data_IF_676319123302
#
_entry.id   IF_676319123302
#
_cell.length_a   1.000
_cell.length_b   1.000
_cell.length_c   1.000
_cell.angle_alpha   90.00
_cell.angle_beta   90.00
_cell.angle_gamma   90.00
#
_symmetry.space_group_name_H-M   'P 1'
#
loop_
_entity.id
_entity.type
_entity.pdbx_description
1 polymer ?
#
# COMPACT_ATOMS: atom_id res chain seq x y z
N UNK A 1 25.03 7.40 -24.57
CA UNK A 1 24.85 8.02 -23.62
C UNK A 1 24.01 7.20 -22.68
N UNK A 2 22.83 7.07 -22.69
CA UNK A 2 22.25 6.15 -21.89
C UNK A 2 22.47 4.71 -21.68
N UNK A 3 23.14 3.89 -22.40
CA UNK A 3 23.46 2.51 -22.71
C UNK A 3 24.86 2.56 -22.15
N UNK A 4 25.90 3.77 -22.27
CA UNK A 4 27.14 3.90 -21.04
C UNK A 4 26.71 4.44 -19.93
N UNK A 5 25.81 5.32 -19.41
CA UNK A 5 25.33 5.54 -18.47
C UNK A 5 25.06 3.98 -17.55
N UNK A 6 24.23 3.03 -18.21
CA UNK A 6 24.05 1.92 -17.50
C UNK A 6 24.99 1.15 -16.94
N UNK A 7 26.04 1.19 -18.18
CA UNK A 7 27.38 0.42 -17.79
C UNK A 7 28.11 0.74 -16.81
N UNK A 8 27.84 2.24 -16.34
CA UNK A 8 29.09 2.64 -15.21
C UNK A 8 28.16 2.80 -14.08
N UNK A 9 26.63 2.98 -13.89
CA UNK A 9 25.74 2.00 -13.00
C UNK A 9 26.11 0.83 -12.50
N UNK A 10 26.27 0.09 -13.50
CA UNK A 10 26.87 -1.58 -13.43
C UNK A 10 28.36 -1.65 -12.57
N UNK A 11 29.17 -1.22 -13.23
CA UNK A 11 30.51 -0.91 -12.59
C UNK A 11 30.43 -0.35 -11.25
N UNK A 12 29.50 0.69 -10.99
CA UNK A 12 29.54 1.37 -9.32
C UNK A 12 29.16 0.43 -8.43
N UNK A 13 28.25 -0.19 -8.85
CA UNK A 13 27.46 -0.95 -7.88
C UNK A 13 28.28 -2.12 -7.52
N UNK A 14 28.78 -3.00 -8.29
CA UNK A 14 29.84 -3.96 -8.13
C UNK A 14 31.09 -3.30 -7.07
N UNK A 15 31.18 -2.21 -7.33
CA UNK A 15 32.73 -1.61 -6.32
C UNK A 15 32.47 -1.51 -5.58
N UNK A 16 30.89 -0.89 -5.44
CA UNK A 16 30.20 -0.32 -4.10
C UNK A 16 30.07 -1.19 -2.79
N UNK A 17 29.62 -2.94 -3.43
CA UNK A 17 29.42 -3.36 -2.62
C UNK A 17 30.74 -4.17 -1.65
N UNK A 18 31.87 -4.35 -2.91
CA UNK A 18 33.08 -4.96 -2.52
C UNK A 18 33.63 -3.35 -1.51
N UNK A 19 33.45 -2.88 -1.40
CA UNK A 19 34.23 -1.25 -0.83
C UNK A 19 32.97 -1.21 0.66
N UNK A 20 31.50 -1.57 0.66
CA UNK A 20 30.91 -1.60 1.72
C UNK A 20 31.55 -2.78 2.21
N UNK A 21 31.69 -3.99 1.90
CA UNK A 21 32.25 -5.19 2.41
C UNK A 21 33.67 -5.22 3.79
N UNK A 22 34.70 -4.51 2.51
CA UNK A 22 36.25 -3.99 3.22
C UNK A 22 35.82 -3.23 4.23
N UNK A 23 35.05 -2.17 4.18
CA UNK A 23 34.72 -0.80 5.35
C UNK A 23 34.09 -1.99 6.47
N UNK A 24 32.95 -3.12 6.38
CA UNK A 24 32.59 -3.68 7.25
C UNK A 24 31.26 -2.92 7.58
N UNK A 25 30.35 -2.18 6.76
CA UNK A 25 29.61 -1.33 6.75
C UNK A 25 28.25 -2.41 7.18
N UNK A 26 27.33 -1.83 8.19
CA UNK A 26 26.24 -2.79 8.49
C UNK A 26 24.90 -2.25 7.47
N UNK A 27 25.39 -2.40 6.11
CA UNK A 27 24.07 -1.48 4.87
C UNK A 27 24.13 -2.65 3.99
N UNK A 28 22.83 -2.99 3.27
CA UNK A 28 22.74 -3.17 1.88
C UNK A 28 22.54 -2.07 1.10
N UNK A 29 23.47 -2.37 -0.39
CA UNK A 29 23.20 -1.70 -1.01
C UNK A 29 22.18 -2.02 -2.31
N UNK A 30 20.93 -1.23 -2.54
CA UNK A 30 19.82 -1.73 -3.33
C UNK A 30 19.87 -1.19 -4.94
N UNK A 31 20.76 -0.15 -5.12
CA UNK A 31 20.66 0.33 -6.33
C UNK A 31 21.73 1.66 -6.46
N UNK A 32 22.32 1.90 -7.66
CA UNK A 32 23.37 3.04 -7.79
C UNK A 32 22.47 3.83 -9.31
N UNK A 33 22.42 5.05 -9.29
CA UNK A 33 22.07 5.71 -10.27
C UNK A 33 22.74 6.87 -11.01
N UNK A 34 23.53 6.97 -11.98
CA UNK A 34 24.18 8.22 -12.10
C UNK A 34 22.81 9.28 -13.11
N UNK A 35 23.29 10.48 -12.26
CA UNK A 35 22.42 11.49 -12.66
C UNK A 35 22.65 12.19 -14.45
N UNK A 36 21.49 12.19 -15.13
CA UNK A 36 21.76 13.04 -16.49
C UNK A 36 22.69 13.86 -16.64
N UNK A 37 22.95 14.44 -16.02
CA UNK A 37 24.61 15.56 -16.30
C UNK A 37 25.42 15.32 -15.98
N UNK A 38 25.39 13.71 -15.92
CA UNK A 38 26.84 12.40 -15.03
C UNK A 38 27.40 13.72 -13.53
N UNK A 39 27.02 14.32 -13.16
CA UNK A 39 27.48 15.25 -12.43
C UNK A 39 27.84 14.83 -10.63
N UNK A 40 26.51 13.57 -10.84
CA UNK A 40 26.22 12.84 -9.24
C UNK A 40 26.24 10.90 -9.41
N UNK A 41 26.68 10.35 -8.32
CA UNK A 41 26.72 8.98 -8.28
C UNK A 41 26.10 8.60 -7.19
N UNK A 42 24.17 8.40 -7.00
CA UNK A 42 23.85 8.49 -6.59
C UNK A 42 23.83 6.59 -6.00
N UNK A 43 24.17 6.33 -4.38
CA UNK A 43 24.04 4.97 -4.27
C UNK A 43 22.79 5.19 -3.21
N UNK A 44 21.73 3.58 -3.38
CA UNK A 44 20.56 3.79 -2.69
C UNK A 44 21.24 2.56 -1.56
N UNK A 45 20.85 3.08 -0.72
CA UNK A 45 21.15 1.50 0.44
C UNK A 45 19.71 1.53 1.91
N UNK A 46 19.71 0.32 2.40
CA UNK A 46 19.40 0.13 3.38
C UNK A 46 19.79 0.10 4.46
N UNK A 47 19.29 0.14 5.87
CA UNK A 47 20.16 0.02 7.03
C UNK A 47 19.51 0.37 8.14
N UNK A 48 19.48 -0.41 9.38
CA UNK A 48 18.14 -0.17 10.76
C UNK A 48 18.42 0.72 11.59
N UNK A 49 19.59 1.17 10.93
CA UNK A 49 20.29 2.38 11.80
C UNK A 49 20.99 3.14 10.96
N UNK A 50 21.98 4.46 12.23
CA UNK A 50 22.64 5.56 11.28
C UNK A 50 23.78 4.78 11.45
N UNK A 51 24.35 5.25 9.82
CA UNK A 51 26.30 4.57 9.43
C UNK A 51 26.57 5.53 9.44
N UNK A 52 27.87 5.13 10.01
CA UNK A 52 28.88 6.29 9.18
C UNK A 52 29.67 5.93 7.95
N UNK A 53 29.50 6.04 7.26
CA UNK A 53 29.59 5.75 6.05
C UNK A 53 30.85 7.23 5.51
N UNK A 54 31.84 7.83 6.18
CA UNK A 54 32.64 8.85 5.62
C UNK A 54 33.87 8.05 4.96
N UNK A 55 34.61 7.19 5.43
CA UNK A 55 34.93 6.55 5.10
C UNK A 55 34.80 6.35 3.44
N UNK A 56 33.98 5.21 3.52
CA UNK A 56 33.28 4.71 2.90
C UNK A 56 32.91 5.91 1.04
N UNK A 57 32.76 7.33 1.33
CA UNK A 57 32.82 8.18 0.58
C UNK A 57 33.93 8.61 -0.15
N UNK A 58 34.82 8.73 0.91
CA UNK A 58 35.89 8.75 0.24
C UNK A 58 36.83 8.22 -0.69
N UNK A 59 36.48 6.63 -0.38
CA UNK A 59 36.86 5.29 -1.25
C UNK A 59 36.66 5.16 -2.63
N UNK A 60 34.88 5.50 -2.54
CA UNK A 60 34.03 5.85 -3.81
C UNK A 60 34.49 6.97 -4.46
N UNK A 61 34.52 8.30 -4.32
CA UNK A 61 35.42 9.53 -4.43
C UNK A 61 35.95 9.08 -5.49
N UNK A 62 37.72 8.69 -5.10
CA UNK A 62 38.76 8.23 -4.87
C UNK A 62 38.69 7.34 -6.59
N UNK A 63 37.64 6.39 -6.86
CA UNK A 63 37.57 5.34 -7.86
C UNK A 63 36.73 6.00 -8.95
N UNK A 64 35.35 6.43 -8.70
CA UNK A 64 34.44 7.16 -10.06
C UNK A 64 35.01 8.83 -10.59
N UNK A 65 35.63 9.67 -9.32
CA UNK A 65 36.07 11.08 -9.71
C UNK A 65 34.96 11.73 -9.85
N UNK A 66 34.05 10.88 -9.58
CA UNK A 66 32.39 12.10 -9.71
C UNK A 66 31.79 12.37 -8.44
N UNK A 67 31.16 13.63 -7.82
CA UNK A 67 30.33 13.45 -7.34
C UNK A 67 29.65 12.23 -6.07
N UNK A 68 29.50 11.65 -4.98
CA UNK A 68 29.35 10.66 -4.38
C UNK A 68 27.93 10.94 -3.73
N UNK A 69 27.03 10.54 -3.74
CA UNK A 69 25.72 10.73 -2.46
C UNK A 69 24.99 9.42 -2.04
N UNK A 70 25.12 9.08 -0.95
CA UNK A 70 24.89 7.61 -0.21
C UNK A 70 23.90 8.16 0.14
N UNK A 71 22.52 7.72 -0.06
CA UNK A 71 20.93 7.31 0.30
C UNK A 71 20.50 6.55 0.86
N UNK A 72 20.23 6.72 2.52
CA UNK A 72 19.43 5.40 3.19
C UNK A 72 17.72 5.72 2.05
N UNK A 73 17.44 4.63 2.04
CA UNK A 73 15.90 4.35 1.72
C UNK A 73 15.24 3.31 2.64
N UNK A 74 13.90 3.69 2.86
CA UNK A 74 13.53 2.56 3.77
C UNK A 74 12.95 1.58 3.13
N UNK A 75 12.38 0.40 3.44
CA UNK A 75 11.98 -1.33 2.98
C UNK A 75 11.12 -0.88 1.86
N UNK A 76 10.23 0.31 1.89
CA UNK A 76 9.25 0.00 1.39
C UNK A 76 9.33 0.89 -0.12
N UNK A 77 10.96 2.15 -0.17
CA UNK A 77 11.37 2.75 -1.34
C UNK A 77 12.05 1.56 -1.80
N UNK A 78 12.43 0.17 -1.42
CA UNK A 78 13.84 -0.80 -1.63
C UNK A 78 12.48 -1.87 -2.51
N UNK A 79 11.29 -1.78 -1.75
CA UNK A 79 10.00 -3.10 -2.63
C UNK A 79 9.45 -1.98 -3.46
N UNK A 80 9.11 -0.96 -3.80
CA UNK A 80 9.33 0.43 -4.63
C UNK A 80 9.83 0.05 -6.43
N UNK A 81 11.38 0.37 -5.63
CA UNK A 81 12.62 0.15 -6.75
C UNK A 81 12.92 -1.31 -7.77
N UNK A 82 12.64 -2.79 -6.48
CA UNK A 82 12.87 -3.95 -7.20
C UNK A 82 11.72 -3.97 -7.77
N UNK A 83 10.54 -3.62 -7.16
CA UNK A 83 8.65 -4.09 -7.79
C UNK A 83 8.47 -5.67 -7.84
N UNK A 84 7.63 -6.16 -8.41
CA UNK A 84 7.40 -7.58 -7.52
C UNK A 84 5.44 -7.81 -8.00
N UNK A 85 5.52 -8.61 -7.09
CA UNK A 85 4.15 -8.97 -6.81
C UNK A 85 3.51 -8.41 -5.76
N UNK A 86 2.35 -8.47 -5.44
CA UNK A 86 1.63 -8.34 -3.65
C UNK A 86 1.01 -9.40 -3.60
N UNK A 87 0.83 -9.45 -2.50
CA UNK A 87 -0.15 -10.72 -2.06
C UNK A 87 -1.74 -10.50 -2.07
N UNK A 88 -2.36 -9.54 -3.08
CA UNK A 88 -3.66 -9.63 -4.17
C UNK A 88 -2.93 -10.19 -5.57
N UNK A 89 -1.91 -10.61 -5.63
CA UNK A 89 -1.29 -11.21 -6.92
C UNK A 89 -1.39 -10.49 -8.11
N UNK A 90 -1.05 -9.11 -8.27
CA UNK A 90 -0.63 -7.77 -8.66
C UNK A 90 0.42 -7.39 -8.58
N UNK A 91 0.94 -6.22 -9.65
CA UNK A 91 1.78 -5.87 -9.30
C UNK A 91 1.88 -4.56 -8.45
N UNK A 92 3.39 -4.21 -7.56
CA UNK A 92 3.09 -3.53 -6.23
C UNK A 92 2.61 -2.13 -6.65
N UNK A 93 1.86 -1.77 -5.87
CA UNK A 93 1.14 -0.45 -5.89
C UNK A 93 2.18 0.93 -5.94
N UNK A 94 3.02 0.38 -4.65
CA UNK A 94 4.20 1.87 -4.55
C UNK A 94 4.52 2.04 -5.92
N UNK A 95 5.09 0.72 -6.77
CA UNK A 95 5.89 1.33 -7.93
C UNK A 95 5.12 0.99 -9.46
N UNK A 96 3.62 1.14 -9.46
CA UNK A 96 2.90 1.41 -10.37
C UNK A 96 2.27 3.62 -10.62
N UNK A 97 1.42 3.21 -9.54
CA UNK A 97 0.39 4.74 -9.54
C UNK A 97 0.76 5.22 -7.61
N UNK A 98 0.88 4.52 -7.04
CA UNK A 98 0.97 5.48 -5.53
C UNK A 98 2.45 5.44 -5.22
N UNK A 99 2.42 6.63 -5.69
CA UNK A 99 4.11 7.56 -5.36
C UNK A 99 4.28 7.78 -4.21
N UNK A 100 3.45 8.66 -3.22
CA UNK A 100 3.46 8.92 -1.72
C UNK A 100 2.73 8.00 -0.91
N UNK A 101 2.97 7.96 0.43
CA UNK A 101 2.60 7.17 1.21
C UNK A 101 1.99 8.03 2.36
N UNK A 102 0.86 7.53 2.78
CA UNK A 102 0.51 8.30 4.58
C UNK A 102 0.30 7.26 4.99
N UNK A 103 0.71 7.67 6.62
CA UNK A 103 0.65 6.68 8.02
C UNK A 103 -0.46 5.74 7.62
N UNK A 104 -0.31 4.58 7.80
CA UNK A 104 -1.52 3.30 7.83
C UNK A 104 -1.63 2.93 9.38
N UNK A 105 -3.14 2.60 9.79
CA UNK A 105 -2.85 2.28 11.08
C UNK A 105 -3.60 1.27 11.26
N UNK A 106 -3.36 0.36 12.51
CA UNK A 106 -4.36 -0.95 12.61
C UNK A 106 -6.05 -1.17 12.53
N UNK A 107 -6.25 0.38 12.84
CA UNK A 107 -7.65 0.84 13.14
C UNK A 107 -8.16 0.32 11.70
N UNK A 108 -7.79 0.43 10.56
CA UNK A 108 -7.71 0.65 9.39
C UNK A 108 -8.40 -0.62 9.15
N UNK A 109 -7.21 -1.22 9.05
CA UNK A 109 -7.74 -2.96 8.89
C UNK A 109 -8.71 -3.35 9.54
N UNK A 110 -9.45 -2.95 10.42
CA UNK A 110 -10.06 -3.58 11.68
C UNK A 110 -11.62 -3.04 10.65
N UNK A 111 -11.56 -1.80 10.37
CA UNK A 111 -12.71 -1.05 9.73
C UNK A 111 -13.11 -1.79 8.92
N UNK A 112 -12.03 -2.37 7.83
CA UNK A 112 -12.26 -3.06 6.50
C UNK A 112 -12.73 -4.32 6.47
N UNK A 113 -12.58 -4.69 7.98
CA UNK A 113 -13.08 -6.11 8.35
C UNK A 113 -11.46 -7.33 7.69
N UNK A 114 -10.50 -7.22 7.94
CA UNK A 114 -9.50 -7.74 7.74
C UNK A 114 -9.10 -8.51 9.33
N UNK A 115 -8.43 -9.46 8.95
CA UNK A 115 -8.04 -10.74 9.61
C UNK A 115 -6.80 -9.35 10.83
N UNK A 116 -6.61 -9.10 12.14
CA UNK A 116 -5.34 -8.61 12.45
C UNK A 116 -4.01 -9.40 12.46
N UNK A 117 -4.23 -10.53 11.37
CA UNK A 117 -2.46 -11.17 11.50
C UNK A 117 -2.05 -10.55 10.75
N UNK A 118 -0.82 -9.95 11.12
CA UNK A 118 0.48 -9.61 10.22
C UNK A 118 0.20 -9.74 9.21
N UNK A 119 0.49 -11.31 9.01
CA UNK A 119 0.41 -12.09 7.41
C UNK A 119 -0.37 -11.38 6.36
N UNK A 120 -1.62 -11.04 6.91
CA UNK A 120 -3.07 -10.70 6.27
C UNK A 120 -2.66 -8.99 6.19
N UNK A 121 -2.10 -8.54 6.80
CA UNK A 121 -2.00 -7.07 6.68
C UNK A 121 -1.25 -5.86 6.80
N UNK A 122 -0.13 -7.10 6.42
CA UNK A 122 1.61 -6.37 5.88
C UNK A 122 1.45 -6.93 4.67
N UNK A 123 2.07 -5.22 3.54
CA UNK A 123 2.53 -5.41 2.58
C UNK A 123 3.84 -6.51 2.43
N UNK A 124 4.25 -6.80 1.20
CA UNK A 124 5.86 -7.36 1.02
C UNK A 124 6.98 -6.52 1.62
N UNK A 125 6.92 -5.03 1.41
CA UNK A 125 7.90 -4.82 2.43
C UNK A 125 7.88 -4.64 3.91
N UNK A 126 7.10 -5.74 4.33
CA UNK A 126 7.10 -5.86 6.03
C UNK A 126 6.48 -4.97 7.26
N UNK A 127 5.93 -3.67 6.15
CA UNK A 127 4.94 -2.68 6.78
C UNK A 127 3.07 -3.18 6.24
N UNK A 128 2.54 -2.29 7.40
CA UNK A 128 1.06 -2.01 7.04
C UNK A 128 0.54 -1.74 5.16
N UNK A 129 -0.44 -2.46 4.87
CA UNK A 129 -0.41 -2.54 3.17
C UNK A 129 -0.89 -1.07 2.65
N UNK A 130 -0.41 -0.18 1.68
CA UNK A 130 -0.96 1.00 1.75
C UNK A 130 -2.50 0.96 1.40
N UNK A 131 -3.03 -0.29 0.08
CA UNK A 131 -4.14 0.27 -0.22
C UNK A 131 -5.09 0.12 1.16
N UNK A 132 -4.61 -0.43 2.34
CA UNK A 132 -5.86 -0.04 3.49
C UNK A 132 -6.13 1.82 3.88
N UNK A 133 -5.02 2.47 3.37
CA UNK A 133 -5.29 3.79 3.14
C UNK A 133 -5.99 4.07 2.05
N UNK A 134 -5.53 3.89 1.04
CA UNK A 134 -6.12 4.46 0.01
C UNK A 134 -7.47 3.70 -0.09
N UNK A 135 -8.30 2.22 -0.01
CA UNK A 135 -9.75 2.26 0.27
C UNK A 135 -10.18 3.18 1.30
N UNK A 136 -9.41 3.46 2.41
CA UNK A 136 -10.24 4.13 3.05
C UNK A 136 -11.26 5.00 3.50
N UNK A 137 -11.21 6.30 2.74
CA UNK A 137 -11.84 7.11 2.56
C UNK A 137 -13.30 6.67 1.56
N UNK A 138 -13.33 5.96 0.67
CA UNK A 138 -14.35 4.73 0.31
C UNK A 138 -15.09 4.12 1.14
N UNK A 139 -14.47 3.50 2.11
CA UNK A 139 -15.47 2.98 3.12
C UNK A 139 -15.93 3.65 4.10
N UNK A 140 -15.19 5.17 4.74
CA UNK A 140 -16.02 5.67 5.29
C UNK A 140 -17.18 6.64 5.28
N UNK A 141 -17.39 6.62 3.75
CA UNK A 141 -17.97 7.28 2.68
C UNK A 141 -19.14 6.13 2.83
N UNK A 142 -18.74 5.22 2.37
CA UNK A 142 -19.81 4.03 1.95
C UNK A 142 -20.34 3.79 3.61
N UNK A 143 -19.77 3.97 4.68
CA UNK A 143 -20.32 3.39 6.12
C UNK A 143 -21.61 4.76 6.60
N UNK A 144 -21.17 5.76 6.02
CA UNK A 144 -21.97 7.01 6.29
C UNK A 144 -23.25 6.66 5.75
N UNK A 145 -23.37 6.10 4.65
CA UNK A 145 -24.50 5.98 4.06
C UNK A 145 -25.13 4.50 3.86
N UNK A 146 -24.28 4.00 4.46
CA UNK A 146 -25.15 2.30 5.23
C UNK A 146 -26.24 2.41 6.55
N UNK A 147 -27.52 1.88 6.27
CA UNK A 147 -28.67 1.89 7.60
C UNK A 147 -27.39 0.77 8.24
N UNK A 148 -28.00 0.97 9.76
CA UNK A 148 -27.83 -0.18 11.17
C UNK A 148 -28.24 -1.22 10.69
N UNK A 149 -27.46 -2.24 11.03
CA UNK A 149 -28.04 -3.63 11.33
C UNK A 149 -28.95 -3.59 11.79
N UNK A 150 -29.86 -4.54 11.62
CA UNK A 150 -31.41 -4.56 12.64
C UNK A 150 -32.56 -3.34 12.11
N UNK A 151 -32.17 -2.41 11.07
CA UNK A 151 -33.11 -1.57 10.69
C UNK A 151 -34.35 -1.99 9.93
N UNK A 152 -35.58 -1.35 10.00
CA UNK A 152 -36.49 -1.46 9.29
C UNK A 152 -36.23 -1.08 7.78
N UNK A 153 -36.82 -1.06 6.93
CA UNK A 153 -36.64 -0.75 5.37
C UNK A 153 -37.47 -1.16 4.15
N UNK A 154 -37.96 -0.32 3.55
CA UNK A 154 -38.78 -0.39 2.36
C UNK A 154 -38.38 -0.71 1.07
N UNK A 155 -38.50 -1.99 0.62
CA UNK A 155 -37.42 -2.50 -0.33
C UNK A 155 -39.36 -2.56 -1.82
N UNK A 156 -38.64 -2.86 -2.86
CA UNK A 156 -39.42 -2.98 -4.01
C UNK A 156 -40.89 -4.36 -3.63
N UNK A 157 -40.37 -4.85 -2.89
CA UNK A 157 -40.63 -6.39 -2.80
C UNK A 157 -41.75 -6.63 -1.26
N UNK A 158 -41.30 -5.30 -0.40
CA UNK A 158 -41.82 -4.76 0.91
C UNK A 158 -41.29 -4.81 2.03
N UNK A 159 -41.73 -4.51 3.00
CA UNK A 159 -40.94 -3.99 4.00
C UNK A 159 -39.93 -5.41 4.49
N UNK A 160 -38.87 -4.80 4.98
CA UNK A 160 -37.55 -6.07 5.41
C UNK A 160 -36.97 -5.58 6.63
N UNK A 161 -36.11 -6.00 7.01
CA UNK A 161 -35.67 -6.01 8.16
C UNK A 161 -34.09 -6.11 7.85
N UNK A 162 -32.92 -5.60 7.94
CA UNK A 162 -31.82 -5.16 7.44
C UNK A 162 -31.19 -6.92 8.27
N UNK A 163 -30.36 -7.69 8.00
CA UNK A 163 -29.73 -8.96 8.36
C UNK A 163 -27.93 -8.41 8.44
N UNK A 164 -27.67 -7.86 7.27
CA UNK A 164 -25.82 -7.61 7.10
C UNK A 164 -26.27 -6.41 5.73
N UNK A 165 -24.85 -6.07 5.22
CA UNK A 165 -25.01 -5.27 4.24
C UNK A 165 -22.84 -5.68 3.82
N UNK A 166 -22.82 -5.38 2.63
CA UNK A 166 -21.58 -5.42 1.49
C UNK A 166 -20.93 -3.68 1.73
N UNK A 167 -20.12 -3.39 1.84
CA UNK A 167 -19.92 -2.10 2.04
C UNK A 167 -19.16 -1.76 0.62
N UNK A 168 -18.15 -2.43 0.18
CA UNK A 168 -18.07 -2.42 -1.48
C UNK A 168 -18.86 -2.78 -2.76
N UNK A 169 -19.96 -3.18 -2.24
CA UNK A 169 -21.22 -3.75 -3.56
C UNK A 169 -22.00 -2.72 -3.25
N UNK A 170 -22.34 -1.92 -2.17
CA UNK A 170 -23.31 -1.27 -1.69
C UNK A 170 -24.84 -1.81 -2.19
N UNK A 171 -24.26 -3.10 -1.40
CA UNK A 171 -25.54 -3.77 -1.19
C UNK A 171 -26.47 -4.47 0.58
N UNK A 172 -27.15 -4.53 0.25
CA UNK A 172 -27.99 -4.66 2.02
C UNK A 172 -28.59 -6.15 1.93
N UNK A 173 -28.42 -7.21 2.77
CA UNK A 173 -28.91 -7.94 2.92
C UNK A 173 -30.16 -8.43 4.08
N UNK A 174 -31.38 -8.53 3.57
CA UNK A 174 -32.73 -8.03 3.95
C UNK A 174 -33.21 -9.40 4.45
N UNK A 175 -34.38 -9.63 5.41
CA UNK A 175 -34.89 -10.61 5.69
C UNK A 175 -36.53 -10.02 5.69
N UNK A 176 -37.20 -10.61 5.08
CA UNK A 176 -38.56 -10.21 4.35
C UNK A 176 -39.36 -11.30 5.29
N UNK A 177 -40.60 -11.38 5.53
CA UNK A 177 -41.89 -12.15 6.08
C UNK A 177 -42.74 -11.84 5.38
N UNK A 178 -43.07 -12.94 4.40
CA UNK A 178 -44.34 -13.41 3.63
C UNK A 178 -45.52 -13.69 4.49
N UNK A 179 -46.39 -13.14 3.05
CA UNK A 179 -47.84 -13.49 3.47
C UNK A 179 -48.14 -14.67 4.35
N UNK A 180 -47.08 -16.20 4.09
CA UNK A 180 -47.43 -17.34 4.21
C UNK A 180 -46.73 -17.44 5.91
N UNK A 181 -45.77 -16.70 6.26
CA UNK A 181 -45.00 -16.72 7.59
C UNK A 181 -43.97 -17.61 6.79
N UNK A 182 -43.67 -17.67 5.96
CA UNK A 182 -42.01 -18.02 5.45
C UNK A 182 -41.18 -16.88 5.21
N UNK A 183 -40.05 -17.40 5.95
CA UNK A 183 -38.53 -16.00 6.01
C UNK A 183 -37.86 -16.07 4.53
N UNK A 184 -38.03 -15.22 3.63
CA UNK A 184 -37.20 -15.19 2.80
C UNK A 184 -35.77 -13.79 3.10
N UNK A 185 -35.11 -13.88 1.86
CA UNK A 185 -33.54 -13.58 2.19
C UNK A 185 -33.11 -12.89 1.09
N UNK A 186 -33.30 -11.63 1.04
CA UNK A 186 -32.62 -11.08 -0.40
C UNK A 186 -31.63 -10.05 -0.57
N UNK A 187 -30.96 -9.55 -1.39
CA UNK A 187 -30.06 -9.09 -1.65
C UNK A 187 -30.46 -7.87 -2.50
N UNK A 188 -30.49 -6.55 -2.09
CA UNK A 188 -31.15 -5.12 -2.82
C UNK A 188 -29.57 -4.18 -2.42
N UNK A 189 -30.05 -4.15 -3.93
CA UNK A 189 -29.07 -2.16 -4.17
C UNK A 189 -29.39 -1.20 -2.87
N UNK A 190 -28.52 -0.40 -2.58
CA UNK A 190 -28.90 0.70 -1.45
C UNK A 190 -30.10 1.42 -2.26
N UNK A 191 -29.90 1.42 -3.65
CA UNK A 191 -29.82 2.58 -4.39
C UNK A 191 -31.77 2.48 -4.48
N UNK A 192 -32.57 1.01 -4.23
CA UNK A 192 -33.49 0.48 -4.58
C UNK A 192 -33.83 0.58 -3.10
N UNK A 193 -33.48 0.96 -2.29
CA UNK A 193 -34.26 0.69 -0.92
C UNK A 193 -34.44 1.98 0.16
N UNK A 194 -35.70 2.47 0.48
CA UNK A 194 -36.02 3.49 1.28
C UNK A 194 -36.08 3.51 2.81
N UNK A 195 -35.18 4.18 3.50
CA UNK A 195 -34.74 4.73 4.17
C UNK A 195 -36.19 5.27 5.34
N UNK A 196 -36.93 4.70 6.59
CA UNK A 196 -38.14 5.60 7.33
C UNK A 196 -36.98 6.53 7.84
N UNK A 197 -36.19 7.19 7.75
CA UNK A 197 -35.29 8.15 8.94
C UNK A 197 -34.64 9.47 7.62
N UNK A 198 -34.14 8.97 6.48
CA UNK A 198 -33.37 9.91 5.75
C UNK A 198 -34.52 10.88 5.15
N UNK A 199 -34.89 12.18 5.75
CA UNK A 199 -35.34 13.56 5.22
C UNK A 199 -34.42 13.48 3.59
N UNK A 200 -34.90 13.69 2.72
CA UNK A 200 -34.18 14.01 1.60
C UNK A 200 -34.11 15.69 1.37
N UNK A 201 -32.64 15.81 1.72
CA UNK A 201 -32.50 17.36 1.47
C UNK A 201 -31.74 17.13 0.09
#
# INVERSE_FOLDING_TARGET
QVAENRQKELEAFQVGEIKIAAHKLPMYLVDVELTFDNSKLIFYFTADGRIDFRELVKDLASVFKTRIELRQIGVRDEAKMLGGLGPCGLTLCCSTFMGDFHPVSIKMAKEQNLSLNPSKISGICGRLMCCLKYEQDHYEHARKNMPRTGSEITTPDGPAVILDYNLLKEKVKVKMILKDDTVDVKEFHLKDVQFPGKKKN
#
